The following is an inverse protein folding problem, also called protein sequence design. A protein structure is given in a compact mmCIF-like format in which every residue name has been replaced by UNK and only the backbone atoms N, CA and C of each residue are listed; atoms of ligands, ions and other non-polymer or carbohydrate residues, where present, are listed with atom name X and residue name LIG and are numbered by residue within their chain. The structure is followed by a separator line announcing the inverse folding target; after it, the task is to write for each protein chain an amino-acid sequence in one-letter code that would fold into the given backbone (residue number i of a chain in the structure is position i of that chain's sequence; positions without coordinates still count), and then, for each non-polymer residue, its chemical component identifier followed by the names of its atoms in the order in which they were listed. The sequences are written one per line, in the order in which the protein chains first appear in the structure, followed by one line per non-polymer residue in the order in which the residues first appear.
data_IF_031146579224
#
_entry.id   IF_031146579224
#
_cell.length_a   1.000
_cell.length_b   1.000
_cell.length_c   1.000
_cell.angle_alpha   90.00
_cell.angle_beta   90.00
_cell.angle_gamma   90.00
#
_symmetry.space_group_name_H-M   'P 1'
#
loop_
_entity.id
_entity.type
_entity.pdbx_description
1 polymer ?
#
# COMPACT_ATOMS: atom_id res chain seq x y z
N UNK A 1 -7.72 -10.71 6.90
CA UNK A 1 -7.80 -12.35 6.57
C UNK A 1 -6.40 -13.20 6.41
N UNK A 2 -5.70 -12.74 5.48
CA UNK A 2 -4.26 -13.61 4.75
C UNK A 2 -2.90 -13.33 5.62
N UNK A 3 -3.50 -11.91 5.64
CA UNK A 3 -1.91 -11.59 6.64
C UNK A 3 -2.06 -12.21 8.28
N UNK A 4 -3.27 -11.93 8.58
CA UNK A 4 -3.93 -12.51 9.95
C UNK A 4 -3.40 -13.88 10.09
N UNK A 5 -3.82 -14.80 9.17
CA UNK A 5 -3.26 -16.53 8.96
C UNK A 5 -1.68 -16.13 8.72
N UNK A 6 -1.54 -15.70 8.08
CA UNK A 6 -0.02 -15.87 8.36
C UNK A 6 0.71 -15.02 9.27
N UNK A 7 0.26 -14.56 9.70
CA UNK A 7 0.90 -14.05 11.46
C UNK A 7 0.75 -14.98 12.21
N UNK A 8 -0.13 -15.99 12.35
CA UNK A 8 -0.86 -16.93 13.39
C UNK A 8 0.03 -18.42 13.15
N UNK A 9 0.56 -18.34 11.47
CA UNK A 9 1.17 -19.38 11.24
C UNK A 9 2.63 -19.56 11.50
N UNK A 10 3.00 -18.08 11.44
CA UNK A 10 4.84 -17.80 11.57
C UNK A 10 5.02 -17.79 13.16
N UNK A 11 3.51 -17.28 14.13
CA UNK A 11 3.93 -17.11 15.64
C UNK A 11 3.97 -18.86 16.22
N UNK A 12 3.01 -19.67 15.51
CA UNK A 12 2.92 -21.11 15.81
C UNK A 12 4.78 -21.56 15.30
N UNK A 13 5.18 -21.52 14.26
CA UNK A 13 6.32 -22.18 13.56
C UNK A 13 7.63 -21.15 14.53
N UNK A 14 7.37 -20.25 15.21
CA UNK A 14 8.37 -19.69 15.91
C UNK A 14 8.20 -20.27 17.58
N UNK A 15 6.73 -20.36 18.11
CA UNK A 15 6.63 -21.05 19.22
C UNK A 15 7.39 -22.71 19.29
N UNK A 16 7.81 -23.26 18.39
CA UNK A 16 8.24 -24.75 17.96
C UNK A 16 9.57 -24.63 17.66
N UNK A 17 9.82 -23.70 16.98
CA UNK A 17 11.07 -23.49 16.75
C UNK A 17 11.61 -22.37 16.55
N UNK A 18 12.40 -21.58 17.90
CA UNK A 18 12.95 -20.22 17.69
C UNK A 18 14.33 -19.86 16.39
N UNK A 19 14.39 -20.63 15.49
CA UNK A 19 15.32 -20.35 14.57
C UNK A 19 14.83 -20.89 13.14
N UNK A 20 13.01 -21.15 13.64
CA UNK A 20 12.29 -21.58 12.55
C UNK A 20 12.30 -20.18 11.27
N UNK A 21 12.55 -20.18 9.86
CA UNK A 21 12.09 -19.74 9.02
C UNK A 21 10.95 -18.46 8.84
N UNK A 22 10.41 -17.25 8.72
CA UNK A 22 9.19 -16.60 8.41
C UNK A 22 8.64 -17.39 6.89
N UNK A 23 7.74 -17.65 7.20
CA UNK A 23 6.80 -17.87 5.73
C UNK A 23 5.92 -16.89 5.09
N UNK A 24 5.37 -16.62 3.69
CA UNK A 24 4.74 -15.98 3.55
C UNK A 24 3.40 -16.46 3.09
N UNK A 25 2.36 -16.51 3.22
CA UNK A 25 1.03 -17.07 2.99
C UNK A 25 0.34 -16.42 1.77
N UNK A 26 0.05 -17.20 0.57
CA UNK A 26 -0.75 -16.99 -0.32
C UNK A 26 -1.53 -17.48 -1.30
N UNK A 27 -2.70 -16.92 -1.42
CA UNK A 27 -3.66 -17.95 -2.25
C UNK A 27 -3.66 -17.50 -3.87
N UNK A 28 -2.92 -18.28 -4.53
CA UNK A 28 -3.27 -18.06 -5.93
C UNK A 28 -2.97 -16.35 -6.83
N UNK A 29 -1.75 -15.83 -6.19
CA UNK A 29 -1.02 -15.03 -6.34
C UNK A 29 -1.90 -13.67 -5.78
N UNK A 30 -2.91 -14.18 -4.60
CA UNK A 30 -3.73 -12.88 -4.45
C UNK A 30 -3.08 -11.61 -3.94
N UNK A 31 -2.20 -12.00 -3.48
CA UNK A 31 -0.86 -10.42 -3.03
C UNK A 31 -0.42 -9.62 -4.08
N UNK A 32 0.04 -10.21 -5.15
CA UNK A 32 0.46 -9.88 -6.45
C UNK A 32 -0.62 -9.08 -7.62
N UNK A 33 -2.15 -10.01 -7.17
CA UNK A 33 -3.00 -9.08 -7.44
C UNK A 33 -3.47 -7.62 -6.99
N UNK A 34 -3.58 -7.97 -6.03
CA UNK A 34 -3.84 -6.90 -4.71
C UNK A 34 -2.77 -5.75 -4.73
N UNK A 35 -1.46 -6.15 -4.66
CA UNK A 35 -0.50 -4.73 -5.17
C UNK A 35 -0.47 -4.17 -6.93
N UNK A 36 -1.15 -4.93 -8.06
CA UNK A 36 -1.45 -4.31 -8.96
C UNK A 36 -2.14 -3.94 -9.01
N UNK A 37 -3.47 -4.19 -8.43
CA UNK A 37 -5.17 -3.54 -8.90
C UNK A 37 -4.39 -1.72 -8.01
N UNK A 38 -3.63 -1.83 -6.45
CA UNK A 38 -3.51 -0.47 -5.88
C UNK A 38 -2.56 0.00 -6.81
N UNK A 39 -1.48 -0.03 -7.74
CA UNK A 39 -0.97 0.46 -8.72
C UNK A 39 -1.48 1.58 -9.64
N UNK A 40 -2.49 0.50 -9.76
CA UNK A 40 -3.52 1.22 -11.11
C UNK A 40 -4.34 1.97 -10.65
N UNK A 41 -5.03 1.88 -9.76
CA UNK A 41 -5.80 3.32 -9.08
C UNK A 41 -4.66 4.54 -8.94
N UNK A 42 -3.57 3.73 -8.12
CA UNK A 42 -2.69 5.37 -7.83
C UNK A 42 -2.33 6.24 -9.30
N UNK A 43 -2.37 5.31 -10.64
CA UNK A 43 -1.67 5.57 -11.63
C UNK A 43 -3.28 6.43 -12.68
N UNK A 44 -4.51 5.88 -12.18
CA UNK A 44 -5.20 6.35 -12.67
C UNK A 44 -6.10 7.61 -11.52
N UNK A 45 -5.35 8.00 -10.71
CA UNK A 45 -5.67 8.77 -9.43
C UNK A 45 -4.35 10.50 -10.21
N UNK A 46 -3.38 9.70 -10.72
CA UNK A 46 -2.54 10.63 -11.11
C UNK A 46 -2.80 11.30 -12.07
N UNK A 47 -3.17 10.70 -13.03
CA UNK A 47 -3.82 11.21 -14.30
C UNK A 47 -5.06 12.07 -14.12
N UNK A 48 -6.16 11.79 -12.91
CA UNK A 48 -6.95 12.76 -12.84
C UNK A 48 -6.44 13.76 -12.29
N UNK A 49 -5.33 14.33 -10.86
CA UNK A 49 -4.39 15.34 -11.59
C UNK A 49 -3.95 15.78 -12.19
N UNK A 50 -3.32 14.77 -13.06
CA UNK A 50 -2.25 16.07 -14.26
C UNK A 50 -3.86 16.73 -15.19
N UNK A 51 -5.16 15.98 -14.93
CA UNK A 51 -6.26 16.37 -16.35
C UNK A 51 -6.68 17.64 -15.75
N UNK A 52 -6.80 17.88 -14.23
CA UNK A 52 -7.67 18.19 -13.72
C UNK A 52 -6.99 19.89 -12.71
N UNK A 53 -5.46 19.15 -12.57
CA UNK A 53 -5.08 20.19 -11.63
C UNK A 53 -5.55 19.76 -9.98
N UNK A 54 -6.65 19.18 -9.57
CA UNK A 54 -7.06 19.08 -8.36
C UNK A 54 -6.26 17.82 -7.74
N UNK A 55 -6.12 17.88 -6.43
CA UNK A 55 -5.95 17.13 -4.95
C UNK A 55 -6.73 15.77 -4.88
N UNK A 56 -6.27 14.81 -4.91
CA UNK A 56 -6.99 13.42 -5.15
C UNK A 56 -6.11 12.94 -3.89
N UNK A 57 -7.63 12.66 -2.91
CA UNK A 57 -7.21 11.93 -1.84
C UNK A 57 -7.43 10.15 -2.14
N UNK A 58 -6.50 9.27 -2.09
CA UNK A 58 -6.91 7.71 -1.84
C UNK A 58 -7.35 7.64 -0.41
N UNK A 59 -7.96 6.36 -0.53
CA UNK A 59 -8.16 5.44 0.53
C UNK A 59 -7.61 5.37 1.77
N UNK A 60 -7.75 5.48 3.22
CA UNK A 60 -6.92 4.88 4.22
C UNK A 60 -6.13 3.83 4.02
N UNK A 61 -4.74 3.27 3.97
CA UNK A 61 -3.97 2.08 3.80
C UNK A 61 -3.03 1.73 4.49
N UNK A 62 -2.83 0.95 4.55
CA UNK A 62 -1.35 0.39 5.51
C UNK A 62 -0.29 0.93 5.10
N UNK A 63 0.98 1.32 6.33
CA UNK A 63 2.27 1.56 5.69
C UNK A 63 2.93 0.74 4.02
N UNK A 64 2.94 -0.57 4.15
CA UNK A 64 2.99 -0.90 3.46
C UNK A 64 2.01 -0.62 2.30
N UNK A 65 0.77 -0.51 2.10
CA UNK A 65 0.30 -0.37 0.79
C UNK A 65 0.82 1.40 0.44
N UNK A 66 0.93 2.37 1.13
CA UNK A 66 1.35 3.51 0.68
C UNK A 66 3.12 3.52 0.50
N UNK A 67 3.79 2.86 0.76
CA UNK A 67 5.10 2.49 0.08
C UNK A 67 4.84 1.92 -1.37
N UNK A 68 3.60 0.96 -1.34
CA UNK A 68 3.60 0.92 -2.89
C UNK A 68 3.18 1.99 -3.50
N UNK A 69 2.48 2.39 -3.65
CA UNK A 69 2.16 3.91 -3.78
C UNK A 69 2.85 5.04 -4.41
N UNK A 70 3.52 5.24 -3.15
CA UNK A 70 4.95 5.98 -2.94
C UNK A 70 5.89 5.74 -4.15
N UNK A 71 5.97 4.34 -4.32
CA UNK A 71 7.18 3.94 -5.02
C UNK A 71 7.02 4.03 -6.45
N UNK A 72 5.12 3.73 -6.84
CA UNK A 72 4.84 3.42 -8.14
C UNK A 72 5.04 4.56 -8.94
N UNK A 73 5.03 6.06 -7.97
CA UNK A 73 4.79 7.31 -8.39
C UNK A 73 6.23 8.42 -8.44
N UNK A 74 7.27 7.70 -8.05
CA UNK A 74 8.24 8.49 -7.20
C UNK A 74 8.94 9.04 -8.49
N UNK A 75 8.95 8.48 -9.62
CA UNK A 75 9.73 8.94 -10.65
C UNK A 75 9.17 9.67 -11.78
N UNK A 76 7.57 10.12 -11.13
CA UNK A 76 6.75 10.74 -11.91
C UNK A 76 7.24 12.31 -11.49
N UNK A 77 7.23 12.81 -13.04
CA UNK A 77 7.94 14.42 -12.75
C UNK A 77 6.40 15.28 -12.69
N UNK A 78 5.32 15.26 -12.69
CA UNK A 78 3.90 15.98 -12.30
C UNK A 78 3.41 15.57 -11.59
N UNK A 79 3.80 15.21 -10.62
CA UNK A 79 2.94 13.71 -9.64
C UNK A 79 3.57 14.14 -7.74
N UNK A 80 3.33 14.45 -7.03
CA UNK A 80 3.71 14.50 -5.64
C UNK A 80 2.98 14.10 -5.07
N UNK A 81 3.20 13.05 -4.27
CA UNK A 81 2.52 11.71 -3.23
C UNK A 81 2.59 12.04 -1.55
N UNK A 82 1.59 12.76 -0.55
CA UNK A 82 1.92 12.81 0.40
C UNK A 82 0.72 11.83 1.81
N UNK A 83 1.79 11.54 2.83
CA UNK A 83 0.79 10.76 3.74
C UNK A 83 -0.21 11.44 4.86
N UNK A 84 -1.25 11.96 5.28
CA UNK A 84 -2.04 12.20 6.12
C UNK A 84 -2.42 11.46 7.25
N UNK A 85 -2.10 11.77 8.17
CA UNK A 85 -2.87 11.20 9.58
C UNK A 85 -4.27 10.84 9.49
N UNK A 86 -5.13 9.87 9.83
CA UNK A 86 -6.39 9.81 10.35
C UNK A 86 -6.41 9.30 11.93
N UNK A 87 -7.10 10.21 12.48
CA UNK A 87 -7.63 9.84 14.07
C UNK A 87 -8.29 8.63 14.23
N UNK A 88 -7.29 8.00 15.36
CA UNK A 88 -8.50 6.39 15.21
C UNK A 88 -7.93 5.56 14.67
N UNK A 89 -6.86 5.60 14.02
CA UNK A 89 -5.90 4.35 13.34
C UNK A 89 -4.63 4.59 12.66
N UNK A 90 -3.78 3.27 12.48
CA UNK A 90 -2.94 3.83 12.34
C UNK A 90 -2.64 3.97 10.51
N UNK A 91 -3.82 3.45 9.94
CA UNK A 91 -3.95 3.86 8.50
C UNK A 91 -3.95 5.39 8.23
N UNK A 92 -3.04 5.64 6.91
CA UNK A 92 -3.26 7.02 6.61
C UNK A 92 -3.69 6.81 5.27
N UNK A 93 -4.29 8.26 4.97
CA UNK A 93 -4.60 8.80 3.92
C UNK A 93 -3.09 8.87 3.01
N UNK A 94 -3.56 8.83 1.50
CA UNK A 94 -2.07 9.31 0.03
C UNK A 94 -3.15 10.54 -0.14
N UNK A 95 -2.79 11.50 -0.51
CA UNK A 95 -3.20 12.76 -0.98
C UNK A 95 -1.90 12.42 -2.20
N UNK A 96 -2.59 12.86 -3.59
CA UNK A 96 -1.75 13.09 -4.59
C UNK A 96 -2.58 14.69 -5.17
N UNK A 97 -1.11 15.29 -5.83
CA UNK A 97 -1.20 16.47 -6.34
C UNK A 97 -0.18 16.93 -7.07
N UNK A 98 -0.46 17.55 -7.96
CA UNK A 98 0.41 18.39 -9.17
C UNK A 98 2.21 19.01 -8.65
N UNK A 99 2.79 18.55 -9.12
CA UNK A 99 4.13 19.01 -8.73
C UNK A 99 4.48 20.82 -9.54
N UNK A 100 4.39 21.58 -8.62
CA UNK A 100 5.18 22.69 -8.91
C UNK A 100 6.24 22.86 -9.81
#
# INVERSE_FOLDING_TARGET
VLSDLQYLVNRLLFQQDNQAPKVTVDVDGFRAQAREALIKRAQEAAEKVRKWGDIIELEPMSAYERRIVHQALRDDPKIETHSVEIEGTNKKVILLRPKN
#
